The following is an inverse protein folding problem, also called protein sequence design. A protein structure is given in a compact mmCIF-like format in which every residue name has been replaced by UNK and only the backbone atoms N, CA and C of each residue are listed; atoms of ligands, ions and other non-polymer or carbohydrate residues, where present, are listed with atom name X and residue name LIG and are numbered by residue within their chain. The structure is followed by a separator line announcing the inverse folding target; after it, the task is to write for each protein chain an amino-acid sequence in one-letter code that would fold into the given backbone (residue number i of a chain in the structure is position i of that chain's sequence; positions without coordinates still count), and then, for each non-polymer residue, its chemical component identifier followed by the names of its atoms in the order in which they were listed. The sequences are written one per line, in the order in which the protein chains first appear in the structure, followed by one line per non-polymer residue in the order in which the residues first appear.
data_IF_807874590784
#
_entry.id   IF_807874590784
#
_cell.length_a   1.000
_cell.length_b   1.000
_cell.length_c   1.000
_cell.angle_alpha   90.00
_cell.angle_beta   90.00
_cell.angle_gamma   90.00
#
_symmetry.space_group_name_H-M   'P 1'
#
loop_
_entity.id
_entity.type
_entity.pdbx_description
1 polymer ?
#
# COMPACT_ATOMS: atom_id res chain seq x y z
N UNK A 1 7.86 76.86 -21.21
CA UNK A 1 6.97 78.24 -21.04
C UNK A 1 5.95 78.42 -21.74
N UNK A 2 4.74 79.06 -20.98
CA UNK A 2 3.48 78.86 -20.93
C UNK A 2 2.77 79.10 -22.71
N UNK A 3 1.91 78.21 -22.60
CA UNK A 3 0.83 79.11 -22.96
C UNK A 3 -0.87 77.74 -23.49
N UNK A 4 -1.59 78.03 -22.83
CA UNK A 4 -3.25 78.26 -22.86
C UNK A 4 -3.82 78.21 -23.79
N UNK A 5 -5.31 77.38 -23.15
CA UNK A 5 -6.45 77.42 -23.19
C UNK A 5 -7.30 77.85 -24.67
N UNK A 6 -8.06 77.01 -25.21
CA UNK A 6 -9.38 77.27 -25.19
C UNK A 6 -10.65 76.56 -26.14
N UNK A 7 -11.24 75.84 -25.72
CA UNK A 7 -12.78 75.47 -26.08
C UNK A 7 -13.34 76.03 -27.95
N UNK A 8 -13.71 75.04 -28.43
CA UNK A 8 -15.40 74.88 -28.89
C UNK A 8 -15.49 75.49 -30.48
N UNK A 9 -16.27 74.30 -30.61
CA UNK A 9 -17.47 74.47 -31.98
C UNK A 9 -17.58 73.53 -33.08
N UNK A 10 -18.33 72.77 -33.42
CA UNK A 10 -19.01 72.94 -35.68
C UNK A 10 -19.75 71.75 -35.67
N UNK A 11 -20.72 71.50 -35.16
CA UNK A 11 -22.01 70.61 -35.45
C UNK A 11 -21.74 70.33 -37.26
N UNK A 12 -22.77 69.12 -37.58
CA UNK A 12 -23.16 67.74 -37.75
C UNK A 12 -22.92 67.46 -38.97
N UNK A 13 -23.01 66.36 -39.48
CA UNK A 13 -23.12 65.52 -40.58
C UNK A 13 -24.49 64.13 -40.65
N UNK A 14 -25.82 64.73 -40.62
CA UNK A 14 -26.59 63.81 -41.26
C UNK A 14 -26.43 62.61 -42.14
N UNK A 15 -26.64 61.28 -42.11
CA UNK A 15 -26.85 60.57 -42.85
C UNK A 15 -27.83 59.16 -42.67
N UNK A 16 -28.96 59.56 -43.55
CA UNK A 16 -30.03 58.48 -42.63
C UNK A 16 -29.10 56.84 -43.21
N UNK A 17 -29.26 56.00 -42.82
CA UNK A 17 -29.39 54.49 -43.14
C UNK A 17 -30.37 53.61 -42.45
N UNK A 18 -31.25 52.91 -43.67
CA UNK A 18 -32.36 52.37 -43.24
C UNK A 18 -32.18 50.95 -42.10
N UNK A 19 -32.84 51.08 -41.81
CA UNK A 19 -33.38 49.78 -40.90
C UNK A 19 -33.95 48.55 -41.44
N UNK A 20 -32.83 47.58 -41.31
CA UNK A 20 -33.34 46.31 -41.55
C UNK A 20 -33.48 45.14 -41.12
N UNK A 21 -34.84 45.29 -40.46
CA UNK A 21 -35.80 44.82 -39.31
C UNK A 21 -35.39 43.17 -39.34
N UNK A 22 -34.92 42.71 -40.12
CA UNK A 22 -34.48 41.31 -40.70
C UNK A 22 -33.61 40.41 -40.03
N UNK A 23 -32.76 40.94 -39.36
CA UNK A 23 -31.65 40.56 -38.28
C UNK A 23 -31.43 40.09 -37.27
N UNK A 24 -32.06 40.79 -36.32
CA UNK A 24 -32.71 40.36 -35.20
C UNK A 24 -33.03 39.29 -35.10
N UNK A 25 -34.19 38.77 -35.67
CA UNK A 25 -34.70 37.77 -35.15
C UNK A 25 -34.21 36.82 -35.62
N UNK A 26 -33.70 36.26 -36.81
CA UNK A 26 -32.57 35.41 -36.96
C UNK A 26 -31.71 34.83 -36.30
N UNK A 27 -31.21 36.19 -35.25
CA UNK A 27 -29.91 35.90 -34.60
C UNK A 27 -30.95 35.72 -32.83
N UNK A 28 -31.81 36.15 -32.44
CA UNK A 28 -32.86 35.58 -31.39
C UNK A 28 -32.90 33.75 -31.96
N UNK A 29 -33.64 33.92 -32.68
CA UNK A 29 -34.09 31.98 -33.76
C UNK A 29 -32.65 31.27 -32.92
N UNK A 30 -31.27 31.77 -33.97
CA UNK A 30 -30.26 31.36 -33.98
C UNK A 30 -29.74 31.00 -32.04
N UNK A 31 -29.58 31.83 -31.45
CA UNK A 31 -29.49 31.56 -29.80
C UNK A 31 -30.75 30.78 -29.46
N UNK A 32 -31.83 30.79 -29.57
CA UNK A 32 -32.70 29.66 -28.91
C UNK A 32 -32.52 28.49 -29.65
N UNK A 33 -31.94 28.10 -30.97
CA UNK A 33 -32.00 26.74 -31.21
C UNK A 33 -30.45 25.85 -30.99
N UNK A 34 -29.61 27.05 -30.59
CA UNK A 34 -28.11 27.24 -29.88
C UNK A 34 -28.40 26.23 -28.73
N UNK A 35 -29.32 26.95 -27.75
CA UNK A 35 -29.53 26.33 -26.42
C UNK A 35 -30.36 25.23 -26.56
N UNK A 36 -31.20 25.05 -27.70
CA UNK A 36 -31.70 23.86 -27.18
C UNK A 36 -31.25 22.81 -27.59
N UNK A 37 -30.15 22.82 -28.55
CA UNK A 37 -29.13 22.28 -29.18
C UNK A 37 -27.84 21.78 -28.03
N UNK A 38 -27.69 22.75 -27.11
CA UNK A 38 -27.06 22.67 -25.93
C UNK A 38 -27.73 21.40 -24.98
N UNK A 39 -28.85 22.13 -24.42
CA UNK A 39 -29.85 20.96 -23.62
C UNK A 39 -30.07 19.66 -23.95
N UNK A 40 -30.23 19.56 -25.27
CA UNK A 40 -30.38 18.25 -25.95
C UNK A 40 -29.31 17.26 -25.78
N UNK A 41 -27.99 17.88 -26.29
CA UNK A 41 -26.78 17.38 -25.72
C UNK A 41 -26.75 16.97 -24.18
N UNK A 42 -26.73 17.85 -23.73
CA UNK A 42 -27.26 17.79 -22.11
C UNK A 42 -27.76 16.36 -21.68
N UNK A 43 -29.07 16.51 -22.42
CA UNK A 43 -29.81 15.54 -22.34
C UNK A 43 -29.45 13.65 -22.84
N UNK A 44 -28.62 13.84 -23.75
CA UNK A 44 -28.40 12.93 -24.54
C UNK A 44 -26.93 12.09 -24.00
N UNK A 45 -26.48 13.14 -23.30
CA UNK A 45 -25.31 12.49 -22.76
C UNK A 45 -25.31 12.67 -21.33
N UNK A 46 -26.40 12.90 -20.72
CA UNK A 46 -26.75 12.78 -19.00
C UNK A 46 -27.52 11.64 -19.39
N UNK A 47 -28.53 10.94 -20.01
CA UNK A 47 -28.58 9.44 -20.55
C UNK A 47 -28.56 8.53 -20.91
N UNK A 48 -27.07 9.11 -21.54
CA UNK A 48 -25.86 8.20 -21.70
C UNK A 48 -24.94 7.11 -20.93
N UNK A 49 -24.93 7.60 -19.53
CA UNK A 49 -24.20 6.88 -18.63
C UNK A 49 -25.05 6.35 -17.45
N UNK A 50 -25.99 5.51 -17.70
CA UNK A 50 -26.25 4.30 -16.89
C UNK A 50 -24.82 3.30 -16.91
N UNK A 51 -23.88 3.51 -16.92
CA UNK A 51 -22.82 2.18 -16.36
C UNK A 51 -23.54 2.17 -15.32
N UNK A 52 -23.76 0.90 -15.10
CA UNK A 52 -23.78 -0.14 -13.80
C UNK A 52 -22.84 0.16 -12.79
N UNK A 53 -23.61 1.27 -12.10
CA UNK A 53 -23.22 1.55 -10.75
C UNK A 53 -22.48 0.33 -9.91
N UNK A 54 -21.22 0.19 -9.87
CA UNK A 54 -20.89 -0.87 -8.78
C UNK A 54 -21.71 -0.69 -7.55
N UNK A 55 -22.29 -1.10 -7.17
CA UNK A 55 -23.16 -1.25 -5.51
C UNK A 55 -22.11 -1.40 -4.65
N UNK A 56 -21.39 0.15 -4.37
CA UNK A 56 -20.78 0.66 -3.02
C UNK A 56 -21.57 0.68 -1.90
N UNK A 57 -22.04 -0.19 -1.32
CA UNK A 57 -23.22 -0.28 -0.33
C UNK A 57 -22.11 0.36 1.07
N UNK A 58 -21.99 1.61 0.95
CA UNK A 58 -21.73 2.65 1.66
C UNK A 58 -22.41 1.91 2.85
N UNK A 59 -22.51 1.56 4.02
CA UNK A 59 -23.40 1.20 4.69
C UNK A 59 -23.29 2.50 5.97
N UNK A 60 -23.91 3.49 5.84
CA UNK A 60 -23.98 4.27 6.89
C UNK A 60 -24.62 3.40 8.21
N UNK A 61 -23.70 3.45 9.02
CA UNK A 61 -23.90 2.81 10.89
C UNK A 61 -24.78 3.71 10.98
N UNK A 62 -26.75 3.81 10.62
CA UNK A 62 -27.47 4.57 11.20
C UNK A 62 -27.47 3.92 12.84
N UNK A 63 -27.23 4.51 14.10
CA UNK A 63 -27.64 3.63 15.20
C UNK A 63 -29.28 3.87 15.43
N UNK A 64 -30.13 4.42 14.84
CA UNK A 64 -30.73 4.18 15.41
C UNK A 64 -31.95 3.08 14.67
N UNK A 65 -31.27 2.12 13.73
CA UNK A 65 -32.17 1.15 12.88
C UNK A 65 -32.12 -0.23 13.89
N UNK A 66 -33.39 -0.50 14.10
CA UNK A 66 -33.37 -2.00 14.86
C UNK A 66 -32.90 -3.19 13.77
N UNK A 67 -31.89 -3.67 13.61
CA UNK A 67 -31.48 -4.84 12.23
C UNK A 67 -31.74 -6.17 13.02
N UNK A 68 -32.40 -6.22 14.68
CA UNK A 68 -33.29 -7.44 14.78
C UNK A 68 -34.55 -8.40 14.18
N UNK A 69 -34.71 -8.07 12.83
CA UNK A 69 -36.13 -7.65 11.49
C UNK A 69 -35.96 -8.32 10.47
N UNK A 70 -34.26 -8.88 10.01
CA UNK A 70 -33.62 -9.15 9.22
C UNK A 70 -33.20 -10.60 9.39
N UNK A 71 -34.12 -11.44 9.61
CA UNK A 71 -33.65 -13.05 9.81
C UNK A 71 -34.17 -14.14 8.81
N UNK A 72 -33.29 -14.02 7.68
CA UNK A 72 -33.38 -14.79 6.27
C UNK A 72 -31.42 -14.81 6.59
N UNK A 73 -31.40 -16.49 6.96
CA UNK A 73 -30.07 -16.71 7.05
C UNK A 73 -29.81 -15.94 5.21
N UNK A 74 -28.47 -15.71 5.34
CA UNK A 74 -27.82 -15.59 3.61
C UNK A 74 -28.19 -16.69 3.01
N UNK A 75 -28.66 -16.56 1.94
CA UNK A 75 -28.28 -18.11 1.24
C UNK A 75 -27.18 -18.02 0.13
N UNK A 76 -26.11 -18.65 0.61
CA UNK A 76 -24.64 -18.64 0.02
C UNK A 76 -24.45 -18.87 -1.12
N UNK A 77 -24.77 -17.55 -2.12
CA UNK A 77 -24.58 -17.58 -3.85
C UNK A 77 -22.97 -18.28 -3.77
N UNK A 78 -22.87 -19.34 -4.63
CA UNK A 78 -21.39 -19.00 -5.16
C UNK A 78 -21.13 -18.93 -6.34
N UNK A 79 -20.91 -17.76 -6.27
CA UNK A 79 -20.45 -17.39 -7.41
C UNK A 79 -19.15 -17.95 -8.74
N UNK A 80 -19.62 -17.69 -9.77
CA UNK A 80 -18.65 -18.77 -10.65
C UNK A 80 -17.81 -18.81 -10.19
N UNK A 81 -16.88 -17.59 -10.32
CA UNK A 81 -15.42 -18.05 -10.37
C UNK A 81 -14.89 -18.57 -8.66
N UNK A 82 -15.71 -19.00 -7.49
CA UNK A 82 -15.90 -19.67 -6.31
C UNK A 82 -16.20 -20.66 -6.91
N UNK A 83 -16.62 -21.18 -7.85
CA UNK A 83 -17.14 -22.75 -8.15
C UNK A 83 -16.05 -23.89 -8.85
N UNK A 84 -15.39 -23.54 -7.74
CA UNK A 84 -13.69 -24.79 -8.45
C UNK A 84 -13.12 -25.47 -7.11
N UNK A 85 -13.28 -26.82 -7.25
CA UNK A 85 -12.35 -27.86 -6.28
C UNK A 85 -11.55 -28.09 -6.84
N UNK A 86 -9.89 -28.14 -6.27
CA UNK A 86 -8.48 -28.97 -6.68
C UNK A 86 -8.59 -29.75 -5.96
N UNK A 87 -8.04 -31.08 -6.47
CA UNK A 87 -7.27 -32.31 -5.39
C UNK A 87 -5.90 -31.20 -4.88
N UNK A 88 -5.43 -31.40 -5.41
CA UNK A 88 -4.06 -30.56 -4.70
C UNK A 88 -3.65 -29.03 -5.13
N UNK A 89 -2.56 -28.65 -4.91
CA UNK A 89 -1.77 -27.23 -4.86
C UNK A 89 -0.67 -27.40 -5.48
N UNK A 90 -0.36 -26.26 -6.79
CA UNK A 90 0.96 -26.52 -7.89
C UNK A 90 2.11 -26.53 -7.19
N UNK A 91 3.20 -27.21 -7.38
CA UNK A 91 4.58 -27.55 -6.65
C UNK A 91 4.11 -27.94 -5.50
N UNK A 92 3.26 -29.31 -5.27
CA UNK A 92 3.18 -29.84 -3.78
C UNK A 92 4.14 -30.59 -4.02
N UNK A 93 5.13 -31.66 -4.69
CA UNK A 93 5.79 -32.67 -4.19
C UNK A 93 7.14 -31.83 -3.85
N UNK A 94 7.21 -30.55 -4.84
CA UNK A 94 8.42 -29.74 -4.90
C UNK A 94 8.75 -29.39 -3.35
N UNK A 95 8.16 -28.54 -2.78
CA UNK A 95 7.29 -28.00 -1.47
C UNK A 95 7.46 -29.17 -0.57
N UNK A 96 6.80 -29.91 -1.01
CA UNK A 96 7.33 -31.34 0.33
C UNK A 96 8.88 -31.72 0.39
N UNK A 97 9.71 -31.69 -1.02
CA UNK A 97 10.71 -32.07 -1.16
C UNK A 97 11.82 -30.62 -0.19
N UNK A 98 11.37 -29.30 -0.63
CA UNK A 98 12.08 -28.47 0.16
C UNK A 98 11.55 -28.14 1.81
N UNK A 99 10.29 -28.80 2.15
CA UNK A 99 10.52 -28.72 3.42
C UNK A 99 11.19 -29.96 4.22
N UNK A 100 10.87 -30.89 3.91
CA UNK A 100 12.18 -31.96 4.32
C UNK A 100 13.32 -32.28 4.48
N UNK A 101 13.57 -31.06 3.70
CA UNK A 101 15.50 -30.78 3.24
C UNK A 101 15.24 -29.44 4.44
N UNK A 102 14.62 -28.57 4.84
CA UNK A 102 14.50 -27.30 5.68
C UNK A 102 14.93 -26.26 4.86
N UNK A 103 14.77 -25.87 3.66
CA UNK A 103 15.32 -25.15 2.61
C UNK A 103 14.99 -23.84 3.72
N UNK A 104 13.91 -23.61 4.17
CA UNK A 104 13.42 -22.18 4.88
C UNK A 104 13.55 -22.11 6.30
N UNK A 105 14.34 -23.14 6.72
CA UNK A 105 14.45 -22.96 8.10
C UNK A 105 13.93 -24.55 8.83
N UNK A 106 14.01 -24.95 9.90
CA UNK A 106 14.12 -26.37 10.93
C UNK A 106 12.98 -26.17 11.85
N UNK A 107 12.77 -25.15 12.42
CA UNK A 107 12.00 -25.08 13.54
C UNK A 107 11.12 -23.60 13.83
N UNK A 108 10.38 -23.75 14.33
CA UNK A 108 9.11 -22.48 14.56
C UNK A 108 10.50 -21.30 15.39
N UNK A 109 9.75 -19.97 14.93
CA UNK A 109 11.00 -18.80 15.57
C UNK A 109 10.67 -18.87 17.39
N UNK A 110 9.40 -19.35 17.80
CA UNK A 110 9.19 -19.59 19.56
C UNK A 110 8.19 -20.45 19.42
N UNK A 111 7.87 -20.94 20.50
CA UNK A 111 6.56 -21.40 21.26
C UNK A 111 5.32 -21.01 21.11
N UNK A 112 5.05 -19.98 20.14
CA UNK A 112 3.83 -19.07 20.01
C UNK A 112 2.44 -19.75 19.46
N UNK A 113 1.47 -19.18 19.74
CA UNK A 113 0.85 -19.57 19.14
C UNK A 113 0.07 -19.28 17.68
N UNK A 114 -0.16 -20.48 16.99
CA UNK A 114 -0.49 -20.06 15.21
C UNK A 114 -1.17 -19.01 15.22
N UNK A 115 -0.80 -18.20 14.84
CA UNK A 115 -1.65 -16.71 14.30
C UNK A 115 -2.20 -16.73 12.92
N UNK A 116 -3.33 -16.55 12.21
CA UNK A 116 -3.68 -16.99 10.79
C UNK A 116 -3.55 -14.91 10.54
N UNK A 117 -3.19 -14.67 9.22
CA UNK A 117 -2.49 -13.31 8.94
C UNK A 117 -4.03 -12.77 7.96
N UNK A 118 -3.63 -13.68 7.12
CA UNK A 118 -4.53 -13.44 5.69
C UNK A 118 -4.69 -15.05 4.18
N UNK A 119 -5.67 -15.07 3.91
CA UNK A 119 -5.75 -16.03 3.28
C UNK A 119 -5.87 -15.60 1.50
N UNK A 120 -5.26 -16.24 0.53
CA UNK A 120 -4.90 -15.52 -0.35
C UNK A 120 -5.27 -16.37 -1.47
N UNK A 121 -6.84 -16.47 -2.34
CA UNK A 121 -7.18 -17.45 -3.37
C UNK A 121 -6.37 -17.11 -4.50
N UNK A 122 -5.94 -18.08 -5.39
CA UNK A 122 -5.52 -18.32 -6.58
C UNK A 122 -6.10 -18.69 -7.10
N UNK A 123 -5.80 -18.73 -8.98
CA UNK A 123 -6.68 -20.20 -9.53
C UNK A 123 -7.04 -21.26 -9.41
N UNK A 124 -5.63 -21.69 -8.79
CA UNK A 124 -6.20 -23.38 -8.54
C UNK A 124 -5.83 -23.30 -7.25
N UNK A 125 -5.54 -22.53 -6.16
CA UNK A 125 -4.94 -23.03 -4.58
C UNK A 125 -5.31 -21.53 -3.77
N UNK A 126 -5.35 -22.02 -1.97
CA UNK A 126 -5.51 -20.71 -1.62
C UNK A 126 -3.76 -21.23 -0.47
N UNK A 127 -3.26 -19.77 -0.22
CA UNK A 127 -2.18 -19.69 0.42
C UNK A 127 -2.52 -18.46 1.42
N UNK A 128 -2.36 -19.70 2.65
CA UNK A 128 -3.00 -19.12 4.07
C UNK A 128 -1.39 -18.66 4.91
N UNK A 129 -1.88 -17.38 5.32
CA UNK A 129 -0.29 -17.33 5.96
C UNK A 129 -0.23 -16.65 7.33
N UNK A 130 0.47 -17.54 7.90
CA UNK A 130 0.71 -17.04 9.94
C UNK A 130 1.81 -16.60 10.23
N UNK A 131 1.95 -16.46 11.23
CA UNK A 131 3.19 -16.10 11.85
C UNK A 131 4.32 -17.11 11.99
N UNK A 132 5.36 -16.56 12.09
CA UNK A 132 6.70 -17.37 11.97
C UNK A 132 6.89 -17.79 13.29
N UNK A 133 6.28 -17.55 14.63
CA UNK A 133 6.21 -17.95 15.95
C UNK A 133 5.20 -19.43 15.83
N UNK A 134 5.20 -19.70 14.59
CA UNK A 134 4.77 -21.05 14.74
C UNK A 134 5.77 -22.67 15.39
N UNK A 135 4.53 -22.91 16.70
CA UNK A 135 5.57 -23.44 17.63
C UNK A 135 6.26 -25.02 16.65
N UNK A 136 5.70 -25.37 16.09
CA UNK A 136 6.00 -26.94 15.11
C UNK A 136 6.77 -26.72 13.65
N UNK A 137 7.03 -25.42 13.09
CA UNK A 137 8.00 -25.11 12.17
C UNK A 137 7.91 -25.83 10.54
N UNK A 138 8.85 -25.81 10.26
CA UNK A 138 8.75 -25.98 8.41
C UNK A 138 8.43 -27.11 8.13
N UNK A 139 7.79 -27.78 7.42
CA UNK A 139 7.32 -29.51 6.93
C UNK A 139 6.39 -29.91 7.78
N UNK A 140 5.91 -29.18 9.14
CA UNK A 140 4.99 -30.02 9.77
C UNK A 140 3.41 -29.86 9.44
N UNK A 141 2.75 -31.15 9.36
CA UNK A 141 1.84 -31.45 8.43
C UNK A 141 0.81 -30.58 9.45
N UNK A 142 -0.37 -29.65 8.63
CA UNK A 142 -1.36 -28.95 9.04
C UNK A 142 -2.50 -29.19 8.40
N UNK A 143 -3.53 -28.98 9.09
CA UNK A 143 -5.15 -29.50 8.31
C UNK A 143 -5.58 -28.10 7.76
N UNK A 144 -6.30 -28.14 6.56
CA UNK A 144 -6.88 -26.69 5.94
C UNK A 144 -8.32 -27.03 6.10
N UNK A 145 -9.08 -26.39 6.80
CA UNK A 145 -10.25 -26.08 7.01
C UNK A 145 -11.39 -25.08 6.09
N UNK A 146 -12.16 -25.19 5.75
CA UNK A 146 -13.03 -24.61 4.84
C UNK A 146 -14.59 -23.88 5.41
N UNK A 147 -14.80 -22.74 4.96
CA UNK A 147 -16.27 -22.40 5.52
C UNK A 147 -16.90 -21.52 4.70
N UNK A 148 -18.01 -21.99 4.56
CA UNK A 148 -18.95 -21.06 3.74
C UNK A 148 -19.35 -19.76 4.27
N UNK A 149 -19.91 -18.86 3.38
CA UNK A 149 -20.48 -17.24 3.25
C UNK A 149 -20.64 -17.23 5.09
N UNK A 150 -21.49 -18.37 5.44
CA UNK A 150 -21.93 -18.67 6.95
C UNK A 150 -21.31 -18.88 8.08
N UNK A 151 -20.25 -19.19 7.55
CA UNK A 151 -19.01 -19.37 8.29
C UNK A 151 -19.29 -21.06 9.17
N UNK A 152 -20.35 -21.98 8.72
CA UNK A 152 -20.36 -23.23 8.85
C UNK A 152 -18.78 -23.74 7.77
N UNK A 153 -18.71 -24.87 8.67
CA UNK A 153 -17.34 -25.46 8.16
C UNK A 153 -17.88 -26.56 6.93
N UNK A 154 -17.38 -26.81 5.89
CA UNK A 154 -17.92 -26.98 4.46
C UNK A 154 -17.48 -28.69 4.73
N UNK A 155 -19.13 -29.53 5.18
CA UNK A 155 -18.07 -31.03 5.56
C UNK A 155 -17.41 -31.92 4.34
N UNK A 156 -16.36 -32.76 4.60
CA UNK A 156 -15.42 -33.17 4.36
C UNK A 156 -14.88 -32.89 2.91
N UNK A 157 -14.51 -31.51 3.59
CA UNK A 157 -13.74 -30.83 2.19
C UNK A 157 -12.12 -30.65 3.01
N UNK A 158 -11.96 -30.92 4.40
CA UNK A 158 -10.60 -31.10 4.93
C UNK A 158 -9.68 -31.72 4.04
N UNK A 159 -8.41 -31.15 4.33
CA UNK A 159 -7.10 -31.40 3.39
C UNK A 159 -5.78 -31.00 4.11
N UNK A 160 -5.09 -32.54 4.20
CA UNK A 160 -3.38 -32.36 4.90
C UNK A 160 -2.85 -31.77 3.65
N UNK A 161 -2.01 -30.33 4.64
CA UNK A 161 -1.12 -29.84 3.66
C UNK A 161 0.09 -29.83 4.71
N UNK A 162 1.52 -28.94 4.47
CA UNK A 162 2.53 -28.61 5.44
C UNK A 162 2.76 -27.42 5.23
N UNK A 163 3.26 -26.68 6.74
CA UNK A 163 4.03 -25.35 6.47
C UNK A 163 5.04 -25.27 5.52
N UNK A 164 4.64 -24.47 4.65
CA UNK A 164 6.17 -24.40 3.79
C UNK A 164 5.50 -23.59 2.92
N UNK A 165 6.47 -22.09 2.51
CA UNK A 165 7.79 -21.77 3.55
C UNK A 165 7.20 -21.41 4.96
N UNK A 166 8.42 -20.89 5.86
CA UNK A 166 7.83 -20.74 7.02
C UNK A 166 7.24 -20.26 7.51
N UNK A 167 6.03 -19.28 7.06
CA UNK A 167 5.04 -18.14 7.23
C UNK A 167 3.74 -18.55 6.52
N UNK A 168 3.75 -19.92 5.81
CA UNK A 168 2.67 -19.68 4.44
C UNK A 168 2.34 -21.83 4.77
N UNK A 169 1.17 -21.86 4.10
CA UNK A 169 0.35 -22.99 4.02
C UNK A 169 -0.49 -23.01 2.58
N UNK A 170 -0.21 -24.36 1.94
CA UNK A 170 -0.94 -23.79 0.67
C UNK A 170 -2.11 -25.20 0.88
N UNK A 171 -3.19 -24.28 0.23
CA UNK A 171 -4.12 -25.67 0.49
C UNK A 171 -5.04 -25.25 -1.14
N UNK A 172 -5.59 -26.56 -1.01
CA UNK A 172 -6.21 -26.62 -2.44
C UNK A 172 -7.58 -25.68 -2.64
N UNK A 173 -8.33 -25.48 -3.73
CA UNK A 173 -9.57 -24.74 -3.69
C UNK A 173 -11.04 -25.54 -3.38
N UNK A 174 -11.55 -25.34 -2.63
CA UNK A 174 -12.88 -25.90 -2.33
C UNK A 174 -14.08 -25.05 -2.86
N UNK A 175 -14.90 -25.32 -3.96
CA UNK A 175 -16.34 -24.84 -3.94
C UNK A 175 -17.50 -24.64 -2.68
N UNK A 176 -17.50 -22.50 -2.85
CA UNK A 176 -18.04 -22.16 -2.13
C UNK A 176 -17.73 -21.80 -0.60
N UNK A 177 -16.51 -22.22 -0.76
CA UNK A 177 -15.36 -21.50 0.03
C UNK A 177 -15.25 -20.46 0.53
N UNK A 178 -15.19 -19.34 1.48
CA UNK A 178 -15.30 -18.15 1.86
C UNK A 178 -14.47 -17.73 2.62
N UNK A 179 -13.70 -18.55 3.67
CA UNK A 179 -13.39 -18.37 5.20
C UNK A 179 -12.41 -19.61 4.78
N UNK A 180 -11.22 -19.70 5.55
CA UNK A 180 -10.34 -20.76 5.83
C UNK A 180 -9.52 -20.71 7.30
N UNK A 181 -9.58 -21.91 7.57
CA UNK A 181 -8.82 -21.98 8.97
C UNK A 181 -7.64 -23.00 8.93
N UNK A 182 -6.42 -23.28 9.58
CA UNK A 182 -5.57 -24.08 9.75
C UNK A 182 -5.97 -24.33 11.64
N UNK A 183 -5.71 -25.99 11.10
CA UNK A 183 -5.69 -26.47 12.46
C UNK A 183 -4.34 -27.82 12.42
N UNK A 184 -3.98 -28.30 13.61
CA UNK A 184 -3.14 -29.40 13.61
C UNK A 184 -3.46 -30.66 13.94
N UNK A 185 -4.72 -30.82 14.43
CA UNK A 185 -5.55 -31.69 14.63
C UNK A 185 -6.58 -32.03 13.62
N UNK A 186 -6.91 -33.14 13.35
CA UNK A 186 -7.80 -33.36 12.08
C UNK A 186 -9.29 -33.14 12.28
N UNK A 187 -9.39 -34.11 13.34
CA UNK A 187 -10.78 -34.40 13.82
C UNK A 187 -11.20 -33.46 15.09
N UNK A 188 -10.28 -32.37 15.42
CA UNK A 188 -11.00 -31.47 16.38
C UNK A 188 -10.87 -30.13 15.67
N UNK A 189 -12.16 -29.23 15.60
CA UNK A 189 -11.99 -27.66 14.81
C UNK A 189 -10.68 -27.08 15.39
N UNK A 190 -10.60 -26.66 14.45
CA UNK A 190 -9.09 -25.63 14.73
C UNK A 190 -9.56 -24.49 15.68
N UNK A 191 -8.56 -24.04 16.52
CA UNK A 191 -8.70 -22.82 17.89
C UNK A 191 -8.68 -21.52 17.12
N UNK A 192 -8.15 -21.67 15.70
CA UNK A 192 -8.01 -20.34 15.05
C UNK A 192 -9.51 -19.61 14.46
N UNK A 193 -9.80 -18.61 14.89
CA UNK A 193 -10.73 -18.11 13.88
C UNK A 193 -10.70 -18.01 12.44
N UNK A 194 -11.61 -18.47 11.51
CA UNK A 194 -11.78 -18.48 9.83
C UNK A 194 -11.42 -17.15 9.27
N UNK A 195 -10.38 -17.05 8.89
CA UNK A 195 -10.72 -16.00 8.09
C UNK A 195 -10.80 -15.59 6.67
N UNK A 196 -11.00 -14.43 6.02
CA UNK A 196 -11.48 -14.43 5.09
C UNK A 196 -10.85 -15.08 3.74
N UNK A 197 -10.91 -15.30 2.15
CA UNK A 197 -10.10 -15.64 1.44
C UNK A 197 -10.29 -13.98 0.60
N UNK A 198 -9.05 -13.16 0.41
CA UNK A 198 -8.96 -11.86 -0.43
C UNK A 198 -8.49 -12.92 -1.47
N UNK A 199 -9.44 -12.63 -3.00
CA UNK A 199 -9.07 -12.71 -4.43
C UNK A 199 -7.69 -12.06 -5.18
N UNK A 200 -7.12 -13.23 -5.36
CA UNK A 200 -5.83 -13.03 -5.94
C UNK A 200 -5.89 -13.35 -7.76
N UNK A 201 -6.52 -13.69 -7.99
CA UNK A 201 -6.90 -13.85 -9.16
C UNK A 201 -7.02 -12.93 -10.24
N UNK A 202 -6.03 -12.67 -11.06
CA UNK A 202 -5.88 -11.37 -11.68
C UNK A 202 -5.28 -11.77 -13.38
N UNK A 203 -5.99 -11.56 -14.11
CA UNK A 203 -5.42 -12.05 -15.47
C UNK A 203 -4.25 -10.90 -15.77
N UNK A 204 -3.71 -9.62 -15.42
CA UNK A 204 -2.72 -9.00 -15.15
C UNK A 204 -2.21 -8.71 -14.47
N UNK A 205 -0.88 -8.50 -13.62
CA UNK A 205 -0.59 -8.47 -12.34
C UNK A 205 -1.21 -6.65 -12.20
N UNK A 206 -1.77 -6.20 -11.25
CA UNK A 206 -2.52 -4.91 -10.69
C UNK A 206 -1.45 -3.24 -11.47
N UNK A 207 0.28 -4.30 -10.20
CA UNK A 207 1.27 -3.43 -10.37
C UNK A 207 2.27 -3.76 -10.84
N UNK A 208 3.02 -2.86 -11.55
CA UNK A 208 3.81 -3.25 -12.12
C UNK A 208 5.19 -4.18 -11.19
N UNK A 209 5.63 -2.55 -10.42
CA UNK A 209 6.59 -2.51 -9.19
C UNK A 209 5.40 -2.37 -8.31
N UNK A 210 5.49 -3.50 -7.05
CA UNK A 210 5.59 -3.65 -5.54
C UNK A 210 6.38 -3.31 -4.73
N UNK A 211 6.36 -2.68 -3.65
CA UNK A 211 7.72 -2.41 -2.83
C UNK A 211 7.38 -2.90 -1.60
N UNK A 212 7.69 -4.08 -0.71
CA UNK A 212 7.42 -4.27 0.25
C UNK A 212 8.47 -3.66 1.66
N UNK A 213 7.72 -2.57 2.64
CA UNK A 213 8.38 -2.10 3.02
C UNK A 213 8.87 -2.84 4.66
N UNK A 214 9.62 -2.40 5.29
CA UNK A 214 10.16 -2.97 6.45
C UNK A 214 9.45 -2.76 7.36
N UNK A 215 9.47 -3.65 8.82
CA UNK A 215 8.00 -3.43 9.80
C UNK A 215 8.41 -2.37 10.24
N UNK A 216 6.97 -1.77 10.74
CA UNK A 216 6.74 -0.81 11.62
C UNK A 216 6.39 -0.90 13.04
N UNK A 217 7.33 -0.77 14.05
CA UNK A 217 7.30 -0.89 15.35
C UNK A 217 7.88 0.30 16.32
N UNK A 218 7.85 0.09 17.60
CA UNK A 218 8.23 1.15 18.42
C UNK A 218 8.13 2.69 18.09
N UNK A 219 8.74 3.58 19.20
CA UNK A 219 7.71 4.94 19.78
C UNK A 219 7.74 5.99 18.87
N UNK A 220 8.85 5.46 17.64
CA UNK A 220 9.81 6.92 17.07
C UNK A 220 8.29 7.00 15.95
N UNK A 221 8.09 8.14 15.72
CA UNK A 221 7.17 8.64 15.07
C UNK A 221 7.38 8.67 13.51
N UNK A 222 7.04 7.47 12.74
CA UNK A 222 7.54 7.53 11.18
C UNK A 222 7.14 8.10 9.74
N UNK A 223 5.45 9.01 10.34
CA UNK A 223 4.97 9.84 9.45
C UNK A 223 5.82 10.49 8.25
N UNK A 224 6.90 11.26 8.95
CA UNK A 224 7.34 11.83 7.57
C UNK A 224 8.60 10.76 6.46
N UNK A 225 8.91 9.93 7.46
CA UNK A 225 10.19 8.45 6.78
C UNK A 225 9.29 7.81 5.94
N UNK A 226 8.21 7.64 6.42
CA UNK A 226 6.67 6.63 5.63
C UNK A 226 6.29 7.86 4.25
N UNK A 227 6.22 9.24 4.24
CA UNK A 227 5.94 9.81 3.07
C UNK A 227 6.96 9.81 2.21
N UNK A 228 8.14 10.24 2.47
CA UNK A 228 9.91 10.08 1.67
C UNK A 228 9.94 8.82 1.39
N UNK A 229 9.87 7.63 2.07
CA UNK A 229 9.97 6.59 1.44
C UNK A 229 8.78 5.95 0.15
N UNK A 230 7.28 6.11 0.08
CA UNK A 230 6.49 6.12 -0.44
C UNK A 230 6.49 7.22 -1.94
N UNK A 231 6.80 8.23 -1.28
CA UNK A 231 6.90 8.85 -2.70
C UNK A 231 8.28 9.11 -3.71
N UNK A 232 9.45 9.06 -3.01
CA UNK A 232 10.57 8.53 -3.54
C UNK A 232 10.40 7.02 -4.67
N UNK A 233 9.71 6.00 -4.00
CA UNK A 233 10.02 4.69 -4.93
C UNK A 233 8.79 5.36 -5.92
N UNK A 234 7.47 6.07 -5.38
CA UNK A 234 6.61 6.73 -6.63
C UNK A 234 7.17 7.09 -8.10
N UNK A 235 8.80 8.16 -7.15
CA UNK A 235 9.24 8.82 -8.55
C UNK A 235 9.90 7.48 -9.37
N UNK A 236 9.68 6.35 -8.75
CA UNK A 236 11.13 5.61 -9.49
C UNK A 236 10.05 4.14 -10.11
N UNK A 237 8.68 4.39 -10.24
CA UNK A 237 7.87 3.71 -11.24
C UNK A 237 7.50 2.95 -9.93
N UNK A 238 7.12 2.54 -8.60
CA UNK A 238 6.69 1.99 -8.26
C UNK A 238 4.93 2.31 -7.43
N UNK A 239 3.90 1.63 -7.61
CA UNK A 239 2.90 1.73 -7.53
C UNK A 239 1.92 1.16 -6.49
N UNK A 240 2.56 0.17 -5.87
CA UNK A 240 1.93 -0.27 -4.60
C UNK A 240 3.18 -0.90 -3.95
N UNK A 241 2.16 -0.82 -2.33
CA UNK A 241 3.41 -0.87 -0.87
C UNK A 241 2.62 -1.92 -0.10
N UNK A 242 3.91 -3.02 0.44
CA UNK A 242 3.27 -3.93 1.58
C UNK A 242 3.81 -3.08 2.76
N UNK A 243 2.75 -2.90 3.48
CA UNK A 243 3.41 -2.79 4.79
C UNK A 243 3.11 -3.67 6.25
N UNK A 244 3.84 -4.16 7.16
CA UNK A 244 3.99 -5.14 8.05
C UNK A 244 4.16 -4.02 9.21
N UNK A 245 2.97 -4.17 10.05
CA UNK A 245 3.05 -3.12 11.44
C UNK A 245 2.02 -3.68 12.29
N UNK A 246 2.99 -3.88 13.42
CA UNK A 246 3.31 -4.12 14.89
C UNK A 246 2.68 -3.23 15.62
N UNK A 247 3.07 -1.85 15.56
CA UNK A 247 2.80 -1.02 16.99
C UNK A 247 2.91 0.56 15.72
N UNK A 248 2.12 1.54 15.70
CA UNK A 248 1.82 2.76 14.90
C UNK A 248 1.27 3.53 16.17
N UNK A 249 1.65 4.55 16.13
CA UNK A 249 1.00 5.68 16.64
C UNK A 249 -0.46 6.64 15.65
N UNK A 250 -1.12 7.34 16.70
CA UNK A 250 -2.55 7.79 15.53
C UNK A 250 -2.22 8.58 14.80
N UNK A 251 -0.54 9.69 14.94
CA UNK A 251 -0.15 10.19 13.74
C UNK A 251 0.36 9.68 12.94
N UNK A 252 0.85 8.80 12.96
CA UNK A 252 1.25 7.86 11.97
C UNK A 252 0.14 7.27 11.30
N UNK A 253 -0.84 6.79 11.71
CA UNK A 253 -1.83 6.08 11.73
C UNK A 253 -2.55 6.66 10.38
N UNK A 254 -2.62 8.08 10.29
CA UNK A 254 -3.38 8.71 9.41
C UNK A 254 -2.36 8.90 7.99
N UNK A 255 -1.46 8.63 8.26
CA UNK A 255 -0.57 8.73 6.89
C UNK A 255 -0.48 7.32 5.93
N UNK A 256 -0.70 6.07 6.73
CA UNK A 256 -1.27 5.07 6.40
C UNK A 256 -2.27 5.06 5.76
N UNK A 257 -3.20 4.97 6.12
CA UNK A 257 -4.50 4.81 6.03
C UNK A 257 -4.95 6.10 4.86
N UNK A 258 -4.38 6.74 4.86
CA UNK A 258 -4.71 8.23 3.22
C UNK A 258 -4.22 7.32 2.04
N UNK A 259 -2.87 6.84 2.61
CA UNK A 259 -2.07 6.16 1.14
C UNK A 259 -2.86 4.56 0.69
N UNK A 260 -3.77 3.68 1.68
CA UNK A 260 -4.68 3.14 1.93
C UNK A 260 -5.57 3.05 0.93
N UNK A 261 -6.60 4.68 0.95
CA UNK A 261 -7.52 4.88 0.69
C UNK A 261 -7.22 5.22 -0.75
N UNK A 262 -6.62 5.80 -0.57
CA UNK A 262 -5.71 5.64 -2.15
C UNK A 262 -5.45 4.31 -3.33
N UNK A 263 -5.46 3.08 -2.31
CA UNK A 263 -5.14 1.88 -3.13
C UNK A 263 -3.53 1.50 -3.75
N UNK A 264 -2.91 2.65 -2.81
CA UNK A 264 -1.56 2.36 -3.11
C UNK A 264 -0.82 1.83 -1.70
N UNK A 265 -1.38 1.44 -0.70
CA UNK A 265 -0.62 0.74 0.49
C UNK A 265 -1.70 -0.66 1.10
N UNK A 266 -1.06 -1.61 1.06
CA UNK A 266 -1.59 -2.91 1.90
C UNK A 266 -0.80 -2.99 3.03
N UNK A 267 -1.62 -2.48 4.41
CA UNK A 267 -1.07 -2.75 5.26
C UNK A 267 -1.72 -3.96 6.57
N UNK A 268 -0.68 -5.06 6.42
CA UNK A 268 -0.88 -5.90 7.74
C UNK A 268 -0.90 -5.96 8.76
N UNK A 269 -1.41 -5.59 9.57
CA UNK A 269 -1.53 -5.45 10.95
C UNK A 269 -1.16 -6.87 12.12
N UNK A 270 -0.31 -7.00 12.91
CA UNK A 270 0.42 -8.44 13.79
C UNK A 270 0.33 -7.72 14.75
N UNK A 271 -0.26 -8.83 15.65
CA UNK A 271 -0.45 -8.64 17.40
C UNK A 271 0.02 -9.92 17.51
N UNK A 272 1.46 -9.90 18.43
CA UNK A 272 1.75 -10.98 19.26
C UNK A 272 1.41 -10.95 20.97
N UNK A 273 1.64 -11.86 21.46
CA UNK A 273 1.89 -12.18 22.82
C UNK A 273 3.32 -12.18 23.29
N UNK A 274 4.48 -11.71 22.57
CA UNK A 274 5.65 -11.20 23.03
C UNK A 274 5.42 -9.28 23.54
N UNK A 275 5.86 -9.04 24.69
CA UNK A 275 6.25 -8.13 24.70
C UNK A 275 7.56 -7.19 24.58
N UNK A 276 8.27 -7.78 23.98
CA UNK A 276 9.76 -7.50 23.72
C UNK A 276 10.13 -8.46 22.29
N UNK A 277 10.46 -7.74 21.42
CA UNK A 277 10.31 -8.27 19.93
C UNK A 277 12.17 -8.24 19.73
N UNK A 278 12.65 -9.62 19.64
CA UNK A 278 13.66 -9.78 19.18
C UNK A 278 14.31 -9.97 17.59
N UNK A 279 15.53 -9.57 16.74
CA UNK A 279 15.70 -9.19 15.71
C UNK A 279 15.29 -10.49 15.04
N UNK A 280 14.94 -12.08 15.16
CA UNK A 280 14.55 -12.96 14.43
C UNK A 280 13.23 -12.22 13.82
N UNK A 281 11.88 -11.43 14.12
CA UNK A 281 10.83 -10.71 14.07
C UNK A 281 11.23 -10.47 12.50
N UNK A 282 11.88 -9.85 11.87
CA UNK A 282 12.17 -9.44 10.70
C UNK A 282 11.67 -10.72 9.39
N UNK A 283 11.54 -11.67 10.14
CA UNK A 283 11.26 -13.00 9.55
C UNK A 283 9.27 -13.28 9.44
N UNK A 284 8.78 -12.86 10.13
CA UNK A 284 7.43 -12.99 10.14
C UNK A 284 6.73 -12.16 8.79
N UNK A 285 8.16 -11.27 8.39
CA UNK A 285 7.31 -10.63 6.45
C UNK A 285 7.78 -11.34 5.70
N UNK A 286 8.83 -12.61 5.83
CA UNK A 286 9.95 -12.66 4.77
C UNK A 286 9.49 -13.95 3.60
N UNK A 287 8.02 -14.66 3.96
CA UNK A 287 7.29 -15.61 2.79
C UNK A 287 5.70 -15.31 2.68
N UNK A 288 5.49 -14.27 2.81
CA UNK A 288 3.82 -13.58 2.26
C UNK A 288 4.05 -12.88 1.94
N UNK A 289 4.57 -11.57 1.61
CA UNK A 289 4.91 -11.11 0.56
C UNK A 289 6.69 -10.24 0.85
N UNK A 290 7.30 -9.58 -0.38
CA UNK A 290 8.69 -9.31 -0.45
C UNK A 290 8.67 -8.64 0.60
N UNK A 291 10.46 -8.60 0.92
CA UNK A 291 10.95 -7.92 1.69
C UNK A 291 12.35 -6.44 1.55
N UNK A 292 11.62 -5.07 1.53
CA UNK A 292 12.65 -4.12 1.38
C UNK A 292 12.37 -3.51 2.61
N UNK A 293 13.39 -3.27 3.48
CA UNK A 293 13.35 -2.55 4.61
C UNK A 293 13.34 -1.07 4.20
N UNK A 294 12.81 -0.15 4.77
CA UNK A 294 12.61 1.34 4.32
C UNK A 294 14.18 1.87 4.30
N UNK A 295 14.32 1.36 3.02
CA UNK A 295 15.93 1.86 2.03
C UNK A 295 15.11 2.53 0.60
N UNK A 296 15.89 3.47 0.62
CA UNK A 296 15.59 4.71 -0.86
C UNK A 296 16.49 3.95 -2.00
N UNK A 297 15.92 3.74 -2.96
CA UNK A 297 17.07 2.99 -4.12
C UNK A 297 17.01 4.32 -4.83
N UNK A 298 18.68 4.21 -5.15
CA UNK A 298 19.01 5.12 -5.79
C UNK A 298 19.51 4.91 -7.54
N UNK A 299 18.92 5.17 -8.61
CA UNK A 299 19.11 4.84 -10.22
C UNK A 299 20.12 6.26 -10.33
N UNK A 300 21.21 5.91 -10.59
CA UNK A 300 22.12 6.88 -11.59
C UNK A 300 21.72 7.56 -12.54
N UNK A 301 21.01 6.47 -13.44
CA UNK A 301 20.88 6.58 -14.91
C UNK A 301 19.69 6.08 -14.90
N UNK A 302 18.26 7.49 -15.19
CA UNK A 302 16.89 7.05 -15.01
C UNK A 302 16.70 5.72 -15.71
N UNK A 303 15.39 5.21 -15.48
CA UNK A 303 14.32 4.25 -15.87
C UNK A 303 14.99 2.91 -15.92
N UNK A 304 15.15 2.25 -14.33
CA UNK A 304 15.26 0.64 -14.52
C UNK A 304 13.46 0.07 -14.84
N UNK A 305 13.34 -0.49 -16.02
CA UNK A 305 12.45 -0.87 -16.47
C UNK A 305 12.42 -2.72 -16.42
N UNK A 306 11.06 -3.12 -15.56
CA UNK A 306 11.48 -4.32 -14.90
C UNK A 306 10.89 -5.13 -16.69
N UNK A 307 10.31 -4.70 -17.01
CA UNK A 307 9.90 -5.38 -19.12
C UNK A 307 11.20 -4.94 -20.03
N UNK A 308 12.05 -4.28 -19.38
CA UNK A 308 13.36 -4.29 -20.70
C UNK A 308 14.22 -5.37 -20.24
N UNK A 309 13.94 -6.22 -19.12
CA UNK A 309 14.93 -7.09 -18.90
C UNK A 309 15.08 -8.20 -19.86
N UNK A 310 15.96 -9.34 -19.95
CA UNK A 310 15.31 -10.58 -20.69
C UNK A 310 14.59 -11.09 -20.35
N UNK A 311 13.63 -11.87 -20.63
CA UNK A 311 12.53 -13.15 -20.47
C UNK A 311 12.77 -13.71 -19.38
N UNK A 312 14.09 -14.45 -18.89
CA UNK A 312 14.52 -15.51 -18.52
C UNK A 312 15.37 -14.74 -17.05
N UNK A 313 14.76 -13.90 -16.72
CA UNK A 313 15.73 -12.59 -15.39
C UNK A 313 14.57 -12.54 -14.58
N UNK A 314 14.91 -13.63 -13.55
CA UNK A 314 13.48 -13.55 -12.88
C UNK A 314 13.88 -12.36 -11.56
N UNK A 315 15.58 -11.83 -10.77
CA UNK A 315 15.66 -11.64 -10.07
C UNK A 315 17.46 -10.54 -10.46
N UNK A 316 16.75 -9.25 -9.79
CA UNK A 316 17.90 -8.66 -9.85
C UNK A 316 18.32 -8.02 -8.39
N UNK A 317 19.84 -8.17 -8.26
CA UNK A 317 20.52 -7.73 -7.05
C UNK A 317 20.99 -5.92 -7.25
N UNK A 318 20.75 -5.62 -6.23
CA UNK A 318 21.08 -4.45 -5.66
C UNK A 318 22.12 -3.91 -4.36
N UNK A 319 23.29 -3.65 -4.88
CA UNK A 319 24.06 -3.50 -3.67
C UNK A 319 23.53 -2.30 -2.80
N UNK A 320 24.43 -2.27 -1.95
CA UNK A 320 23.77 -1.23 -0.51
C UNK A 320 24.77 0.06 -0.68
N UNK A 321 24.52 1.32 -0.33
CA UNK A 321 25.25 2.25 0.53
C UNK A 321 24.71 2.44 1.40
N UNK A 322 25.25 2.36 2.42
CA UNK A 322 24.93 2.74 4.34
C UNK A 322 24.90 4.28 4.50
N UNK A 323 23.80 4.56 4.97
CA UNK A 323 23.77 6.58 5.67
C UNK A 323 23.48 6.31 7.32
N UNK A 324 24.53 7.30 7.70
CA UNK A 324 23.74 7.55 9.22
C UNK A 324 22.79 8.48 9.57
N UNK A 325 21.98 7.37 10.32
CA UNK A 325 20.77 8.58 10.13
C UNK A 325 20.82 8.94 11.92
N UNK A 326 21.08 9.98 12.06
CA UNK A 326 21.75 10.71 13.06
C UNK A 326 20.72 11.85 14.13
N UNK A 327 19.62 11.93 13.25
CA UNK A 327 18.53 12.84 13.98
C UNK A 327 17.26 11.61 13.88
N UNK A 328 16.38 11.07 14.64
CA UNK A 328 14.94 11.36 14.70
C UNK A 328 14.30 11.84 13.66
N UNK A 329 13.22 11.06 13.56
CA UNK A 329 12.13 11.72 12.73
C UNK A 329 11.04 13.02 13.74
N UNK A 330 10.82 13.76 12.98
CA UNK A 330 9.90 15.04 14.00
C UNK A 330 8.76 13.95 14.68
N UNK A 331 8.36 14.87 15.58
CA UNK A 331 7.03 13.73 15.77
C UNK A 331 5.60 14.32 15.72
N UNK A 332 5.32 15.67 15.34
CA UNK A 332 4.09 16.50 14.44
C UNK A 332 5.04 17.28 13.60
N UNK A 333 4.07 17.60 12.42
CA UNK A 333 4.42 19.23 11.73
C UNK A 333 4.59 20.50 12.36
N UNK A 334 5.13 20.84 12.16
CA UNK A 334 5.33 22.19 13.10
C UNK A 334 5.41 23.27 11.63
N UNK A 335 5.47 23.00 10.83
CA UNK A 335 5.57 24.37 9.23
C UNK A 335 6.37 23.54 8.48
N UNK A 336 5.65 23.95 7.27
CA UNK A 336 6.47 23.82 5.96
C UNK A 336 7.94 23.70 5.98
N UNK A 337 8.52 24.63 6.56
CA UNK A 337 9.61 25.34 6.52
C UNK A 337 11.06 24.22 7.43
N UNK A 338 10.19 23.54 8.56
CA UNK A 338 10.29 22.80 9.68
C UNK A 338 10.64 21.24 8.84
N UNK A 339 9.25 21.48 8.16
CA UNK A 339 9.17 20.15 7.41
C UNK A 339 10.52 19.94 6.33
N UNK A 340 11.14 20.73 5.64
CA UNK A 340 12.54 20.59 4.74
C UNK A 340 13.25 20.86 5.49
N UNK A 341 13.46 21.37 6.63
CA UNK A 341 14.56 21.16 7.58
C UNK A 341 15.17 19.43 7.84
N UNK A 342 13.79 18.82 8.08
CA UNK A 342 13.61 17.49 8.64
C UNK A 342 13.65 16.83 7.47
N UNK A 343 13.92 16.51 6.33
CA UNK A 343 13.77 15.77 5.38
C UNK A 343 15.16 15.14 5.38
N UNK A 344 14.99 13.28 5.35
CA UNK A 344 15.79 12.61 5.97
C UNK A 344 16.93 12.42 4.94
N UNK A 345 16.86 13.04 3.69
CA UNK A 345 17.54 12.47 2.19
C UNK A 345 18.26 14.11 1.99
N UNK A 346 18.07 15.03 2.93
CA UNK A 346 19.24 16.68 3.20
C UNK A 346 19.97 16.18 4.05
N UNK A 347 19.36 15.65 5.13
CA UNK A 347 20.22 15.74 6.36
C UNK A 347 21.42 14.63 6.53
N UNK A 348 21.24 13.35 6.47
CA UNK A 348 21.64 12.77 6.40
C UNK A 348 22.59 12.07 4.80
N UNK A 349 23.87 12.79 5.01
CA UNK A 349 24.78 12.81 3.69
C UNK A 349 25.82 11.57 4.04
N UNK A 350 25.89 11.17 5.64
CA UNK A 350 27.41 10.86 6.02
C UNK A 350 27.04 9.06 5.40
N UNK A 351 27.97 8.50 4.17
CA UNK A 351 27.95 7.21 3.68
C UNK A 351 29.06 6.59 3.65
N UNK A 352 28.75 5.29 3.74
CA UNK A 352 30.27 4.04 3.46
C UNK A 352 30.42 3.88 1.83
N UNK A 353 31.13 3.53 1.46
CA UNK A 353 31.33 2.84 -0.16
C UNK A 353 30.38 1.83 -0.26
N UNK A 354 30.22 1.51 -1.29
CA UNK A 354 29.04 1.01 -2.30
C UNK A 354 30.08 -0.60 -1.62
N UNK A 355 28.91 -1.35 -0.58
CA UNK A 355 28.75 -3.03 -0.59
C UNK A 355 27.47 -4.07 -0.84
N UNK A 356 28.58 -5.40 -1.20
CA UNK A 356 27.44 -6.00 -1.32
C UNK A 356 26.90 -7.14 -0.07
N UNK A 357 27.29 -7.09 0.87
CA UNK A 357 26.40 -7.35 1.77
C UNK A 357 25.29 -6.36 2.47
N UNK A 358 24.12 -7.58 2.38
CA UNK A 358 22.79 -7.09 2.99
C UNK A 358 22.26 -6.46 1.58
N UNK A 359 22.62 -6.85 0.35
CA UNK A 359 22.10 -6.21 -1.04
C UNK A 359 20.35 -6.23 -0.79
N UNK A 360 19.77 -5.50 -1.94
CA UNK A 360 18.24 -5.95 -1.85
C UNK A 360 18.01 -6.38 -3.17
N UNK A 361 16.66 -6.85 -3.65
CA UNK A 361 16.27 -7.51 -4.95
C UNK A 361 15.49 -7.23 -5.19
N UNK A 362 15.00 -6.81 -6.46
CA UNK A 362 13.89 -7.05 -7.14
C UNK A 362 13.94 -8.49 -8.02
N UNK A 363 12.59 -8.72 -7.57
CA UNK A 363 12.59 -10.04 -8.47
C UNK A 363 10.93 -10.32 -8.61
N UNK A 364 10.20 -11.30 -9.43
CA UNK A 364 9.33 -11.67 -10.17
C UNK A 364 8.37 -13.09 -9.27
N UNK A 365 7.78 -13.03 -8.48
CA UNK A 365 7.09 -13.78 -7.80
C UNK A 365 7.23 -14.72 -8.08
N UNK A 366 6.24 -15.08 -9.04
CA UNK A 366 6.08 -16.05 -10.07
C UNK A 366 6.87 -16.65 -10.45
N UNK A 367 7.80 -16.15 -10.77
CA UNK A 367 9.37 -17.21 -10.58
C UNK A 367 10.39 -17.82 -9.19
N UNK A 368 9.63 -17.25 -8.35
CA UNK A 368 10.27 -17.70 -7.33
C UNK A 368 9.64 -18.11 -6.23
N UNK A 369 10.40 -19.66 -5.08
CA UNK A 369 9.61 -20.42 -4.79
C UNK A 369 9.95 -20.37 -3.30
N UNK A 370 10.95 -19.23 -2.84
CA UNK A 370 10.93 -18.94 -1.70
C UNK A 370 11.98 -17.81 -1.40
N UNK A 371 11.89 -17.04 -0.64
CA UNK A 371 12.81 -15.88 -0.66
C UNK A 371 13.60 -16.21 0.85
N UNK A 372 14.38 -15.57 1.31
CA UNK A 372 15.14 -14.91 2.58
C UNK A 372 15.15 -13.79 2.65
N UNK A 373 15.53 -13.35 3.90
CA UNK A 373 15.29 -11.75 4.53
C UNK A 373 16.28 -10.46 3.74
N UNK A 374 16.79 -10.95 2.57
CA UNK A 374 17.74 -10.12 1.50
C UNK A 374 17.61 -10.57 0.45
N UNK A 375 17.43 -11.66 -0.26
CA UNK A 375 17.49 -12.01 -1.72
C UNK A 375 16.53 -13.44 -1.43
N UNK A 376 16.18 -13.86 -2.63
CA UNK A 376 15.63 -15.48 -2.86
C UNK A 376 16.58 -16.61 -3.18
N UNK A 377 15.72 -17.27 -2.39
CA UNK A 377 16.71 -18.56 -2.40
C UNK A 377 16.37 -19.81 -2.87
N UNK A 378 15.00 -20.12 -3.49
CA UNK A 378 14.94 -20.53 -4.47
C UNK A 378 13.99 -20.30 -5.54
N UNK A 379 14.46 -20.44 -6.60
CA UNK A 379 13.36 -20.32 -7.84
C UNK A 379 13.50 -21.19 -8.89
N UNK A 380 12.32 -20.62 -9.97
CA UNK A 380 12.16 -21.75 -10.83
C UNK A 380 13.01 -21.93 -11.71
N UNK A 381 12.94 -23.51 -12.42
CA UNK A 381 14.20 -23.78 -13.30
C UNK A 381 13.93 -22.72 -14.68
N UNK A 382 15.41 -22.29 -15.04
CA UNK A 382 16.17 -21.29 -15.97
C UNK A 382 15.96 -19.71 -15.93
N UNK A 383 15.52 -19.57 -14.66
CA UNK A 383 15.83 -18.41 -13.92
C UNK A 383 16.96 -17.67 -14.30
N UNK A 384 17.33 -17.04 -14.32
CA UNK A 384 18.66 -15.87 -14.13
C UNK A 384 18.37 -14.80 -13.04
N UNK A 385 19.47 -14.74 -12.45
CA UNK A 385 19.72 -14.22 -11.11
C UNK A 385 21.03 -12.85 -11.97
N UNK A 386 20.72 -11.36 -12.06
CA UNK A 386 21.71 -10.40 -12.60
C UNK A 386 21.92 -10.06 -10.99
N UNK A 387 23.00 -9.03 -11.34
CA UNK A 387 23.46 -8.48 -10.61
C UNK A 387 24.08 -7.11 -10.64
N UNK A 388 22.93 -6.18 -10.47
CA UNK A 388 23.05 -4.42 -11.24
C UNK A 388 24.54 -3.89 -10.99
N UNK A 389 24.78 -3.60 -11.96
CA UNK A 389 26.05 -2.41 -11.87
C UNK A 389 26.12 -1.38 -11.03
N UNK A 390 26.90 -0.85 -10.56
CA UNK A 390 26.95 0.19 -9.90
C UNK A 390 26.26 1.51 -10.20
N UNK A 391 26.75 1.89 -11.88
CA UNK A 391 25.83 2.65 -12.20
C UNK A 391 24.65 2.73 -13.12
N UNK A 392 24.27 1.71 -13.06
CA UNK A 392 22.77 1.37 -12.99
C UNK A 392 22.17 1.78 -12.05
N UNK A 393 22.73 1.34 -10.38
CA UNK A 393 21.64 2.04 -9.15
C UNK A 393 22.26 1.21 -7.72
N UNK A 394 22.17 1.47 -7.06
CA UNK A 394 22.18 1.33 -5.32
C UNK A 394 21.18 1.56 -4.92
N UNK A 395 21.12 0.57 -3.59
CA UNK A 395 20.48 1.17 -2.29
C UNK A 395 20.56 1.52 -0.90
N UNK A 396 20.09 3.03 -1.08
CA UNK A 396 20.80 3.96 0.12
C UNK A 396 19.84 3.88 1.40
N UNK A 397 20.58 2.94 2.66
CA UNK A 397 19.79 1.87 3.20
C UNK A 397 20.38 2.97 4.66
N UNK A 398 19.39 3.71 5.00
CA UNK A 398 19.74 4.49 6.32
C UNK A 398 19.38 3.71 7.71
N UNK A 399 20.67 4.00 8.28
CA UNK A 399 20.81 3.20 9.08
C UNK A 399 21.04 3.88 11.07
N UNK A 400 20.00 4.09 11.78
CA UNK A 400 19.95 4.91 12.74
C UNK A 400 21.34 4.65 13.67
N UNK A 401 21.74 5.56 14.15
CA UNK A 401 23.64 5.81 15.61
C UNK A 401 22.60 5.55 16.72
N UNK A 402 21.53 5.46 17.10
CA UNK A 402 20.76 5.16 18.13
C UNK A 402 21.42 4.12 19.13
N UNK A 403 21.92 4.45 20.67
CA UNK A 403 22.71 2.83 20.91
C UNK A 403 21.75 2.21 21.46
N UNK A 404 20.55 2.45 21.68
CA UNK A 404 19.03 1.48 22.24
C UNK A 404 18.77 0.87 20.89
N UNK A 405 19.03 0.92 19.96
CA UNK A 405 18.89 -0.12 18.55
C UNK A 405 19.32 -1.19 18.43
N UNK A 406 19.04 -1.82 17.99
CA UNK A 406 19.69 -3.15 16.93
C UNK A 406 21.56 -2.70 16.30
N UNK A 407 21.85 -2.95 16.67
CA UNK A 407 23.10 -2.68 15.57
C UNK A 407 23.57 -1.34 15.62
N UNK A 408 23.54 -0.34 16.75
CA UNK A 408 23.28 0.88 16.81
C UNK A 408 25.47 1.57 17.07
N UNK A 409 26.13 0.35 17.69
CA UNK A 409 27.42 0.55 17.68
C UNK A 409 27.83 -0.34 16.50
N UNK A 410 27.49 -0.27 15.24
CA UNK A 410 28.20 -0.86 13.87
C UNK A 410 28.40 0.49 13.64
N UNK A 411 28.67 1.96 13.70
CA UNK A 411 29.33 3.00 13.19
C UNK A 411 30.89 3.18 13.03
N UNK A 412 31.04 2.21 14.32
CA UNK A 412 32.63 2.25 14.32
C UNK A 412 33.27 1.08 13.28
N UNK A 413 32.31 0.28 13.13
CA UNK A 413 32.97 -0.64 11.88
C UNK A 413 33.33 -0.61 10.49
N UNK A 414 32.03 0.55 9.90
CA UNK A 414 32.49 0.83 8.92
C UNK A 414 33.08 2.13 8.59
N UNK A 415 33.87 2.28 8.99
CA UNK A 415 35.14 3.50 8.07
C UNK A 415 35.89 2.64 6.97
N UNK A 416 36.08 3.90 5.99
CA UNK A 416 35.71 5.14 6.40
C UNK A 416 34.62 5.74 5.34
N UNK A 417 34.16 6.94 5.91
CA UNK A 417 32.89 7.35 5.68
C UNK A 417 33.30 8.28 4.34
N UNK A 418 32.32 8.96 3.58
CA UNK A 418 32.02 9.56 2.24
C UNK A 418 30.92 10.69 2.71
N UNK A 419 30.71 11.74 2.18
CA UNK A 419 29.56 12.64 2.27
C UNK A 419 29.16 12.23 0.72
N UNK A 420 27.71 11.83 0.57
CA UNK A 420 27.16 11.96 -0.37
C UNK A 420 25.70 12.07 -0.70
N UNK A 421 25.39 12.88 -1.60
CA UNK A 421 23.73 12.98 -1.79
C UNK A 421 23.08 12.57 -2.74
N UNK A 422 22.41 12.75 -2.89
CA UNK A 422 21.57 12.15 -4.24
C UNK A 422 21.05 13.24 -5.27
N UNK A 423 21.21 12.32 -6.50
CA UNK A 423 20.75 13.44 -7.76
C UNK A 423 19.86 14.56 -7.05
N UNK A 424 20.26 16.26 -7.37
CA UNK A 424 20.14 17.11 -6.94
C UNK A 424 18.85 17.44 -7.87
N UNK A 425 18.56 16.94 -8.82
CA UNK A 425 17.05 17.51 -9.40
C UNK A 425 15.59 15.84 -9.42
N UNK A 426 16.02 14.80 -8.69
CA UNK A 426 15.55 13.79 -7.94
C UNK A 426 15.42 14.14 -7.06
N UNK A 427 16.11 14.92 -6.29
CA UNK A 427 16.03 15.43 -4.43
C UNK A 427 15.14 16.30 -4.71
N UNK A 428 14.73 17.41 -5.54
CA UNK A 428 14.56 18.58 -5.61
C UNK A 428 12.59 18.38 -6.25
N UNK A 429 12.39 17.32 -6.91
CA UNK A 429 11.02 16.54 -7.19
C UNK A 429 10.87 15.61 -6.15
N UNK A 430 11.64 15.03 -5.44
CA UNK A 430 11.21 14.46 -4.17
C UNK A 430 10.59 15.18 -3.29
N UNK A 431 11.43 16.45 -3.07
CA UNK A 431 11.12 17.20 -2.02
C UNK A 431 9.25 17.98 -1.93
N UNK A 432 9.36 18.35 -3.42
CA UNK A 432 8.12 19.24 -3.75
C UNK A 432 6.77 17.96 -3.66
N UNK A 433 7.15 16.76 -4.31
CA UNK A 433 6.01 15.96 -3.52
C UNK A 433 5.72 15.18 -2.05
N UNK A 434 6.82 15.49 -1.45
CA UNK A 434 6.60 15.48 0.44
C UNK A 434 5.94 16.36 0.46
N UNK A 435 6.32 17.38 0.60
CA UNK A 435 5.65 18.30 1.26
C UNK A 435 4.14 18.81 0.56
N UNK A 436 4.18 18.51 -0.49
CA UNK A 436 2.77 18.76 -1.22
C UNK A 436 2.02 17.51 -0.23
N UNK A 437 2.18 16.53 0.00
CA UNK A 437 1.50 15.59 0.74
C UNK A 437 1.74 15.78 2.56
N UNK A 438 2.80 16.02 2.87
CA UNK A 438 2.86 16.32 4.30
C UNK A 438 1.62 17.61 4.28
N UNK A 439 1.79 18.59 3.80
CA UNK A 439 0.75 19.84 4.12
C UNK A 439 -0.53 19.37 3.33
N UNK A 440 -1.31 18.53 2.74
CA UNK A 440 -2.50 17.87 2.59
C UNK A 440 -3.03 17.30 3.63
N UNK A 441 -1.97 15.94 4.32
CA UNK A 441 -2.32 15.64 5.69
C UNK A 441 -2.56 15.82 6.70
N UNK A 442 -1.58 17.35 6.45
CA UNK A 442 -1.30 17.96 8.15
C UNK A 442 -1.46 19.34 8.67
N UNK A 443 -1.56 19.97 7.77
CA UNK A 443 -2.03 21.64 7.28
C UNK A 443 -3.46 21.24 7.47
N UNK A 444 -3.90 20.33 7.55
CA UNK A 444 -5.63 20.45 6.93
C UNK A 444 -6.13 19.79 8.19
N UNK A 445 -7.31 20.91 8.82
CA UNK A 445 -7.68 20.22 10.37
C UNK A 445 -9.00 19.74 10.22
N UNK A 446 -9.44 18.56 11.07
CA UNK A 446 -11.11 18.91 11.00
C UNK A 446 -11.84 19.86 10.67
N UNK A 447 -13.11 19.72 10.41
CA UNK A 447 -14.11 21.08 10.66
C UNK A 447 -14.29 20.99 12.04
N UNK A 448 -13.93 21.67 13.16
CA UNK A 448 -14.44 21.99 14.65
C UNK A 448 -15.68 22.41 14.61
N UNK A 449 -16.01 21.63 15.58
CA UNK A 449 -17.64 22.21 15.77
C UNK A 449 -18.24 23.40 16.07
N UNK A 450 -17.14 24.26 17.15
CA UNK A 450 -16.98 25.27 17.45
C UNK A 450 -16.49 26.56 15.95
N UNK A 451 -15.87 26.04 15.10
CA UNK A 451 -15.98 27.01 13.57
C UNK A 451 -16.79 26.68 12.92
N UNK A 452 -18.00 26.21 13.07
CA UNK A 452 -19.16 26.29 12.29
C UNK A 452 -20.25 27.49 12.99
N UNK A 453 -20.76 28.11 11.97
CA UNK A 453 -21.34 29.13 12.76
C UNK A 453 -23.03 28.70 13.07
N UNK A 454 -22.97 29.40 13.96
CA UNK A 454 -24.15 29.06 15.33
C UNK A 454 -25.27 28.79 15.02
N UNK A 455 -26.09 29.56 13.84
CA UNK A 455 -26.99 29.43 13.15
C UNK A 455 -26.98 27.98 12.65
N UNK A 456 -25.95 27.69 11.48
CA UNK A 456 -26.17 26.39 10.83
C UNK A 456 -26.12 25.08 12.13
N UNK A 457 -25.38 25.10 13.51
CA UNK A 457 -25.31 24.32 14.18
C UNK A 457 -26.91 24.14 14.89
N UNK A 458 -27.82 25.19 15.15
CA UNK A 458 -28.68 25.60 15.60
C UNK A 458 -29.98 24.50 14.67
N UNK A 459 -29.75 24.70 13.16
CA UNK A 459 -30.89 24.03 11.85
C UNK A 459 -30.50 22.80 11.66
N UNK A 460 -28.80 22.51 11.56
CA UNK A 460 -28.71 20.69 11.35
C UNK A 460 -27.90 20.28 12.56
N UNK A 461 -28.36 20.18 14.01
CA UNK A 461 -27.78 19.98 15.02
C UNK A 461 -27.51 18.70 14.95
N UNK A 462 -28.38 17.62 14.00
CA UNK A 462 -27.78 15.98 14.04
C UNK A 462 -27.24 15.61 12.51
N UNK A 463 -27.13 16.60 11.50
CA UNK A 463 -26.43 16.30 10.23
C UNK A 463 -24.89 16.88 10.08
N UNK A 464 -24.94 17.40 11.71
CA UNK A 464 -23.23 18.50 11.47
C UNK A 464 -22.35 17.16 12.07
N UNK A 465 -21.44 16.53 11.16
CA UNK A 465 -20.10 15.83 10.80
C UNK A 465 -18.54 16.63 11.08
N UNK A 466 -18.47 17.40 12.49
CA UNK A 466 -17.62 17.91 13.14
C UNK A 466 -16.96 17.30 14.25
N UNK A 467 -15.57 17.82 14.55
CA UNK A 467 -14.90 17.09 16.15
C UNK A 467 -14.77 18.26 16.72
N UNK A 468 -15.17 17.98 18.31
CA UNK A 468 -15.06 18.95 19.21
C UNK A 468 -13.32 19.03 19.87
N UNK A 469 -12.91 20.47 19.96
CA UNK A 469 -11.52 20.56 19.37
C UNK A 469 -10.60 20.58 21.23
N UNK A 470 -11.77 19.94 22.17
CA UNK A 470 -10.55 19.09 23.09
C UNK A 470 -10.57 17.87 23.11
N UNK A 471 -11.08 17.40 21.74
CA UNK A 471 -11.24 15.80 21.99
C UNK A 471 -10.03 15.23 21.32
N UNK A 472 -8.95 16.39 20.15
CA UNK A 472 -8.34 16.44 19.58
C UNK A 472 -7.06 16.55 19.98
N UNK A 473 -6.32 16.78 21.09
CA UNK A 473 -5.26 17.35 21.34
C UNK A 473 -4.70 15.99 22.18
#
# INVERSE_FOLDING_TARGET
MEHTRLFSDGEPIRSEIKTSGRSTINFVVFLIIFWIFIFLIGYLVGSRTEEPLNEVTVVHYDPYINYDNFSSVPICRVESWNNKTTKSFPFYDLYRYFADKKVTGSEGLSDGQLRLLTAFLYEGYIVVTHTAENPKGVGKGVYCFYYDCNRNELPGTRFQSFVFPMTAVHCPRREGAQYVSLGFEKELSPKEEPIPLLNRMFEYPPHEVGVCVGQIYGDEKKWLEIIEYVEHHKLMGANMFYFTILEMDGYTKRTIEDYQRLGQIEATFVNIEYEKINWLFHMIQVHVRLSLFLHLISFISGMFLPHQQDPNTCEINFGIRRIQKKYDDPEKYISTNYTRSSLSFYRNNLTITHRWGAFKSLFQPAKTHAIHFHWTIRQHEGCRVKTAKRQEGYIRHYRTTASSSLSGSWISIFKPYNITQMDPEFSRKLEERVIRKVEYLYKLHPVFCESIDEKIRTHFPKDLHCVNSTVIL
#
